data_IF_984057692161
#
_entry.id   IF_984057692161
#
_cell.length_a   1.000
_cell.length_b   1.000
_cell.length_c   1.000
_cell.angle_alpha   90.00
_cell.angle_beta   90.00
_cell.angle_gamma   90.00
#
_symmetry.space_group_name_H-M   'P 1'
#
loop_
_entity.id
_entity.type
_entity.pdbx_description
1 polymer ?
#
# COMPACT_ATOMS: atom_id res chain seq x y z
N UNK A 1 -34.63 2.01 10.66
CA UNK A 1 -34.40 0.72 9.55
C UNK A 1 -33.39 1.13 8.97
N UNK A 2 -32.00 1.15 9.22
CA UNK A 2 -30.66 1.26 8.39
C UNK A 2 -30.66 0.33 7.44
N UNK A 3 -30.60 0.74 6.33
CA UNK A 3 -30.89 -0.05 4.68
C UNK A 3 -28.77 -0.23 5.14
N UNK A 4 -28.97 -1.37 5.36
CA UNK A 4 -27.28 -1.92 5.18
C UNK A 4 -26.96 -1.82 3.95
N UNK A 5 -25.70 -1.31 3.61
CA UNK A 5 -25.00 -0.93 2.52
C UNK A 5 -24.75 -2.34 1.77
N UNK A 6 -24.67 -2.43 0.54
CA UNK A 6 -24.60 -3.53 -0.02
C UNK A 6 -23.32 -4.23 0.50
N UNK A 7 -22.89 -5.14 0.51
CA UNK A 7 -21.55 -5.57 1.04
C UNK A 7 -20.61 -5.23 -0.29
N UNK A 8 -19.67 -4.50 -0.25
CA UNK A 8 -18.68 -4.37 -1.22
C UNK A 8 -17.42 -4.99 -1.13
N UNK A 9 -17.95 -6.26 -2.10
CA UNK A 9 -17.24 -7.51 -2.64
C UNK A 9 -15.85 -7.01 -3.77
N UNK A 10 -14.65 -8.26 -3.39
CA UNK A 10 -13.36 -7.62 -4.82
C UNK A 10 -14.04 -8.00 -6.20
N UNK A 11 -13.53 -7.17 -6.52
CA UNK A 11 -14.19 -7.15 -8.42
C UNK A 11 -12.75 -6.58 -9.23
N UNK A 12 -13.29 -6.62 -10.40
CA UNK A 12 -13.12 -6.21 -11.53
C UNK A 12 -13.21 -5.05 -11.71
N UNK A 13 -12.44 -3.51 -12.10
CA UNK A 13 -13.00 -2.65 -12.63
C UNK A 13 -12.97 -2.72 -14.42
N UNK A 14 -13.50 -1.82 -14.78
CA UNK A 14 -13.47 -2.06 -16.57
C UNK A 14 -12.39 -1.60 -17.11
N UNK A 15 -11.34 -1.28 -16.43
CA UNK A 15 -9.73 -1.49 -16.86
C UNK A 15 -9.08 -2.56 -16.75
N UNK A 16 -9.71 -3.66 -15.67
CA UNK A 16 -8.94 -5.12 -15.96
C UNK A 16 -8.30 -4.90 -14.38
N UNK A 17 -8.93 -3.63 -13.76
CA UNK A 17 -7.89 -3.56 -12.16
C UNK A 17 -8.32 -4.37 -11.33
N UNK A 18 -7.79 -5.33 -10.12
CA UNK A 18 -8.62 -5.87 -9.72
C UNK A 18 -8.83 -4.87 -8.24
N UNK A 19 -9.73 -4.73 -7.61
CA UNK A 19 -10.44 -3.62 -6.34
C UNK A 19 -11.04 -4.70 -5.14
N UNK A 20 -10.13 -3.89 -4.36
CA UNK A 20 -10.10 -4.94 -2.56
C UNK A 20 -11.17 -3.66 -2.14
N UNK A 21 -12.01 -3.78 -2.00
CA UNK A 21 -12.91 -2.35 -1.22
C UNK A 21 -12.72 -2.62 0.78
N UNK A 22 -12.27 -1.85 1.32
CA UNK A 22 -11.96 -1.51 2.32
C UNK A 22 -10.96 -2.14 3.32
N UNK A 23 -10.00 -1.73 1.80
CA UNK A 23 -8.73 -3.20 2.18
C UNK A 23 -8.26 -2.56 3.37
N UNK A 24 -7.97 -1.21 4.18
CA UNK A 24 -7.18 -1.43 5.66
C UNK A 24 -8.53 -2.22 6.97
N UNK A 25 -9.81 -2.65 6.76
CA UNK A 25 -10.38 -2.57 7.25
C UNK A 25 -10.68 -4.22 7.42
N UNK A 26 -10.25 -4.97 6.51
CA UNK A 26 -9.83 -6.04 6.02
C UNK A 26 -8.80 -6.71 7.45
N UNK A 27 -9.07 -8.49 7.25
CA UNK A 27 -8.23 -8.89 8.02
C UNK A 27 -7.07 -8.59 7.91
N UNK A 28 -5.78 -8.30 8.34
CA UNK A 28 -4.51 -8.43 8.37
C UNK A 28 -4.10 -9.51 7.24
N UNK A 29 -2.98 -8.86 6.11
CA UNK A 29 -2.59 -9.68 5.15
C UNK A 29 -1.35 -8.84 4.63
N UNK A 30 -0.63 -9.65 4.12
CA UNK A 30 0.76 -9.45 3.41
C UNK A 30 1.10 -10.34 1.74
N UNK A 31 1.78 -9.39 1.06
CA UNK A 31 2.28 -10.25 -0.02
C UNK A 31 3.66 -9.46 -0.89
N UNK A 32 3.56 -9.98 -1.73
CA UNK A 32 4.72 -8.81 -2.41
C UNK A 32 4.19 -9.13 -3.96
N UNK A 33 4.52 -7.32 -4.26
CA UNK A 33 3.73 -7.22 -5.62
C UNK A 33 4.45 -8.15 -6.82
N UNK A 34 4.26 -8.54 -7.99
CA UNK A 34 4.04 -9.19 -8.70
C UNK A 34 5.44 -8.84 -9.00
N UNK A 35 6.81 -8.99 -9.77
CA UNK A 35 8.24 -7.86 -9.92
C UNK A 35 7.72 -7.96 -11.32
N UNK A 36 7.51 -6.46 -11.83
CA UNK A 36 7.40 -6.64 -13.01
C UNK A 36 8.23 -5.28 -13.41
N UNK A 37 9.08 -5.01 -14.24
CA UNK A 37 10.11 -4.18 -14.49
C UNK A 37 9.67 -4.38 -16.49
N UNK A 38 9.89 -2.49 -16.34
CA UNK A 38 10.01 -2.27 -17.80
C UNK A 38 10.78 -3.00 -18.55
N UNK A 39 10.93 -3.15 -19.85
CA UNK A 39 12.51 -3.33 -20.77
C UNK A 39 13.62 -3.04 -19.82
N UNK A 40 13.48 -1.95 -19.86
CA UNK A 40 14.84 -1.00 -18.91
C UNK A 40 14.47 -0.82 -17.86
N UNK A 41 13.74 -1.83 -17.32
CA UNK A 41 13.65 -1.40 -15.54
C UNK A 41 14.30 -2.15 -14.73
N UNK A 42 14.72 -1.94 -13.11
CA UNK A 42 15.37 -2.60 -12.41
C UNK A 42 14.23 -3.10 -11.62
N UNK A 43 14.04 -4.55 -11.76
CA UNK A 43 12.97 -5.62 -10.53
C UNK A 43 13.14 -5.17 -9.70
N UNK A 44 12.18 -4.71 -8.94
CA UNK A 44 11.97 -4.53 -7.25
C UNK A 44 10.90 -5.68 -7.14
N UNK A 45 11.63 -6.13 -6.05
CA UNK A 45 10.75 -7.06 -4.54
C UNK A 45 9.99 -5.24 -3.98
N UNK A 46 8.65 -5.70 -4.28
CA UNK A 46 7.86 -5.08 -3.54
C UNK A 46 7.15 -5.31 -2.28
N UNK A 47 7.06 -5.69 -0.79
CA UNK A 47 6.59 -6.18 0.25
C UNK A 47 5.36 -5.04 0.48
N UNK A 48 4.13 -5.38 0.42
CA UNK A 48 3.06 -4.99 1.03
C UNK A 48 1.92 -5.25 2.17
N UNK A 49 1.77 -4.79 2.85
CA UNK A 49 0.48 -5.16 3.89
C UNK A 49 -0.92 -4.05 3.71
N UNK A 50 -1.78 -5.17 3.93
CA UNK A 50 -3.19 -3.97 4.08
C UNK A 50 -3.34 -2.58 5.32
N UNK A 51 -2.31 -2.34 5.80
CA UNK A 51 -1.78 -1.22 6.82
C UNK A 51 -1.32 -0.22 5.96
N UNK A 52 -1.64 1.02 6.56
CA UNK A 52 -1.18 2.59 6.58
C UNK A 52 -1.20 2.56 4.30
N UNK A 53 -0.61 3.27 3.73
CA UNK A 53 -0.23 3.27 2.09
C UNK A 53 0.28 2.11 1.74
N UNK A 54 0.35 0.75 2.33
CA UNK A 54 0.29 -0.70 1.98
C UNK A 54 2.28 -0.78 1.58
N UNK A 55 2.52 -0.13 1.32
CA UNK A 55 4.17 -0.78 0.84
C UNK A 55 4.72 -0.45 2.43
N UNK A 56 5.60 -1.46 3.02
CA UNK A 56 5.88 -1.47 4.08
C UNK A 56 7.77 -2.48 4.25
N UNK A 57 8.02 -2.19 2.38
CA UNK A 57 9.64 -2.99 2.55
C UNK A 57 9.75 -2.73 0.93
N UNK A 58 10.91 -2.28 0.56
CA UNK A 58 10.83 -2.91 -1.23
C UNK A 58 12.57 -2.25 -1.10
N UNK A 59 13.52 -3.08 -2.44
CA UNK A 59 14.58 -2.82 -2.63
C UNK A 59 14.66 -3.79 -4.27
N UNK A 60 16.14 -3.96 -4.43
CA UNK A 60 16.39 -4.78 -5.93
C UNK A 60 17.16 -5.94 -5.39
N UNK A 61 16.98 -7.09 -6.31
CA UNK A 61 17.55 -8.45 -6.30
C UNK A 61 16.82 -9.11 -4.56
N UNK A 62 17.15 -8.80 -3.81
CA UNK A 62 16.90 -9.55 -2.59
C UNK A 62 16.64 -8.67 -0.92
N UNK A 63 15.89 -9.27 -0.28
CA UNK A 63 15.67 -8.25 1.03
C UNK A 63 17.11 -7.72 1.86
N UNK A 64 18.26 -8.68 1.37
CA UNK A 64 19.61 -7.93 1.64
C UNK A 64 20.17 -6.83 1.03
N UNK A 65 18.84 -6.19 0.06
CA UNK A 65 19.51 -4.93 -0.81
C UNK A 65 18.43 -4.08 -0.89
N UNK A 66 17.95 -3.89 0.81
CA UNK A 66 16.74 -3.05 0.84
C UNK A 66 16.65 -1.58 0.25
N UNK A 67 16.13 -0.99 -0.46
CA UNK A 67 16.11 0.73 -0.71
C UNK A 67 15.50 1.29 1.09
N UNK A 68 14.13 0.05 1.19
CA UNK A 68 13.41 0.73 2.34
C UNK A 68 13.52 -0.88 3.11
N UNK A 69 14.17 -0.58 4.67
CA UNK A 69 14.18 -1.93 5.17
C UNK A 69 13.17 -3.06 5.45
N UNK A 70 13.38 -4.18 5.21
CA UNK A 70 12.23 -5.31 5.26
C UNK A 70 12.43 -5.37 6.28
N UNK A 71 10.58 -5.34 6.85
CA UNK A 71 10.04 -5.96 8.52
C UNK A 71 9.10 -7.44 7.48
N UNK A 72 9.13 -8.25 8.89
CA UNK A 72 8.28 -9.48 8.61
C UNK A 72 7.10 -8.78 9.08
N UNK A 73 5.92 -9.93 8.29
CA UNK A 73 4.52 -9.35 8.70
C UNK A 73 3.82 -8.64 10.32
N UNK A 74 4.19 -9.72 10.91
CA UNK A 74 3.94 -8.98 12.02
C UNK A 74 4.25 -7.64 12.86
N UNK A 75 5.71 -7.23 12.44
CA UNK A 75 6.11 -5.64 12.77
C UNK A 75 5.70 -4.93 11.70
N UNK A 76 5.27 -5.01 10.34
CA UNK A 76 4.84 -4.26 9.21
C UNK A 76 3.45 -3.77 9.38
N UNK A 77 2.51 -4.76 10.24
CA UNK A 77 1.15 -4.61 10.33
C UNK A 77 1.38 -3.36 11.44
N UNK A 78 2.23 -3.54 12.54
CA UNK A 78 2.05 -2.21 13.78
C UNK A 78 2.68 -0.86 12.94
N UNK A 79 3.61 -1.16 12.04
CA UNK A 79 4.53 0.04 11.89
C UNK A 79 4.52 0.85 10.73
N UNK A 80 3.97 0.09 9.46
CA UNK A 80 3.95 0.79 8.49
C UNK A 80 2.94 1.96 7.92
N UNK A 81 2.20 2.16 9.23
CA UNK A 81 1.61 3.93 8.93
C UNK A 81 2.98 5.11 9.55
N UNK A 82 3.47 4.50 10.12
CA UNK A 82 5.12 5.15 10.30
C UNK A 82 6.20 5.18 9.84
N UNK A 83 6.72 3.86 9.54
CA UNK A 83 7.44 3.61 9.01
C UNK A 83 7.79 3.52 7.47
N UNK A 84 6.25 2.67 6.61
CA UNK A 84 6.20 2.70 5.53
C UNK A 84 6.14 4.06 4.35
N UNK A 85 5.94 3.10 2.95
CA UNK A 85 6.03 4.29 2.38
C UNK A 85 4.43 5.09 3.00
N UNK A 86 4.96 6.58 2.42
CA UNK A 86 4.06 8.05 2.41
C UNK A 86 3.99 8.94 2.18
N UNK A 87 2.70 9.59 1.46
CA UNK A 87 2.68 10.67 0.94
C UNK A 87 2.55 11.65 1.58
N UNK A 88 3.16 12.68 1.58
CA UNK A 88 2.76 14.62 2.45
C UNK A 88 2.05 15.29 1.09
N UNK A 89 1.23 15.81 1.83
CA UNK A 89 0.05 16.78 1.52
C UNK A 89 0.33 17.97 1.53
N UNK A 90 0.51 19.05 1.19
CA UNK A 90 0.73 20.46 1.19
C UNK A 90 -1.29 21.18 0.93
N UNK A 91 -1.90 21.52 1.57
CA UNK A 91 -3.38 21.63 1.04
C UNK A 91 -3.19 22.90 1.22
N UNK A 92 -3.67 24.02 -0.04
CA UNK A 92 -3.29 25.31 0.03
C UNK A 92 -5.35 25.73 -0.03
N UNK A 93 -5.93 26.50 0.85
CA UNK A 93 -7.36 27.09 0.64
C UNK A 93 -6.89 28.64 1.22
N UNK A 94 -7.21 29.21 -0.09
CA UNK A 94 -7.56 30.68 -0.04
C UNK A 94 -6.08 30.75 0.36
N UNK A 95 -5.70 31.99 1.64
CA UNK A 95 -3.94 32.44 2.08
C UNK A 95 -3.54 31.27 3.49
N UNK A 96 -4.93 30.54 3.41
CA UNK A 96 -4.00 29.16 4.62
C UNK A 96 -3.54 28.22 3.64
N UNK A 97 -2.26 27.20 4.47
CA UNK A 97 -1.68 26.63 4.16
C UNK A 97 -1.70 25.30 5.21
N UNK A 98 -2.03 24.10 4.93
CA UNK A 98 -1.57 23.30 6.21
C UNK A 98 -1.23 21.75 5.55
N UNK A 99 -0.50 21.49 6.22
CA UNK A 99 0.49 20.33 5.55
C UNK A 99 0.33 19.10 6.75
N UNK A 100 0.16 17.98 5.86
CA UNK A 100 -0.83 16.51 6.05
C UNK A 100 0.52 15.31 5.70
#
# INVERSE_FOLDING_TARGET
MNQMEPEKTAHFDPLGRFILPDFQQARPFSSFLPGIAGTLGIPLWAFYVNRGQAIAGFGVESKDHPIMEFQPANKAYQQTSALGFRTFINLKRGKQTKHY
#
